data_IF_333254081866
#
_entry.id   IF_333254081866
#
_cell.length_a   1.000
_cell.length_b   1.000
_cell.length_c   1.000
_cell.angle_alpha   90.00
_cell.angle_beta   90.00
_cell.angle_gamma   90.00
#
_symmetry.space_group_name_H-M   'P 1'
#
loop_
_entity.id
_entity.type
_entity.pdbx_description
1 polymer ?
#
# COMPACT_ATOMS: atom_id res chain seq x y z
N UNK A 1 23.18 22.04 -1.16
CA UNK A 1 22.64 20.95 -0.40
C UNK A 1 21.19 20.96 -0.73
N UNK A 2 20.59 20.31 -1.58
CA UNK A 2 19.18 20.17 -2.51
C UNK A 2 18.43 19.76 -1.13
N UNK A 3 17.74 20.96 -0.74
CA UNK A 3 16.88 20.42 0.72
C UNK A 3 15.39 19.61 0.09
N UNK A 4 15.80 18.41 0.03
CA UNK A 4 14.68 17.27 -0.09
C UNK A 4 13.33 17.56 1.07
N UNK A 5 12.61 18.50 0.38
CA UNK A 5 11.60 18.94 1.38
C UNK A 5 10.82 17.69 1.02
N UNK A 6 10.32 16.89 1.90
CA UNK A 6 9.79 15.37 2.37
C UNK A 6 8.16 16.18 2.55
N UNK A 7 7.80 16.16 0.95
CA UNK A 7 6.30 16.30 0.70
C UNK A 7 5.94 15.43 1.51
N UNK A 8 5.39 16.02 2.70
CA UNK A 8 4.33 15.57 3.77
C UNK A 8 2.76 14.90 2.66
N UNK A 9 2.96 13.47 2.64
CA UNK A 9 1.55 12.81 1.93
C UNK A 9 0.32 13.47 2.19
N UNK A 10 -0.03 14.13 1.03
CA UNK A 10 -1.46 14.60 1.10
C UNK A 10 -2.53 13.54 2.33
N UNK A 11 -3.10 14.00 3.73
CA UNK A 11 -3.42 13.31 4.14
C UNK A 11 -4.57 12.99 3.35
N UNK A 12 -4.57 12.66 2.67
CA UNK A 12 -6.10 11.27 2.01
C UNK A 12 -6.74 10.78 3.00
N UNK A 13 -7.47 11.61 3.79
CA UNK A 13 -8.39 10.93 4.51
C UNK A 13 -9.25 9.62 5.22
N UNK A 14 -8.23 8.77 4.71
CA UNK A 14 -8.74 7.70 4.70
C UNK A 14 -9.91 7.22 5.77
N UNK A 15 -10.42 7.83 6.06
CA UNK A 15 -11.35 7.66 7.67
C UNK A 15 -11.59 6.39 8.07
N UNK A 16 -11.67 5.28 7.22
CA UNK A 16 -12.53 4.05 7.61
C UNK A 16 -10.97 2.79 7.45
N UNK A 17 -9.58 3.61 7.11
CA UNK A 17 -8.56 2.28 7.50
C UNK A 17 -8.32 2.00 8.75
N UNK A 18 -8.51 1.60 9.30
CA UNK A 18 -7.71 0.84 10.38
C UNK A 18 -6.04 0.70 10.19
N UNK A 19 -5.49 0.63 11.49
CA UNK A 19 -3.96 -0.20 11.81
C UNK A 19 -4.35 -1.52 10.91
N UNK A 20 -5.65 -2.11 11.84
CA UNK A 20 -5.50 -3.35 11.80
C UNK A 20 -6.16 -4.20 10.12
N UNK A 21 -6.81 -3.00 9.65
CA UNK A 21 -6.43 -3.35 7.68
C UNK A 21 -5.45 -3.14 7.18
N UNK A 22 -4.40 -1.97 7.77
CA UNK A 22 -3.19 -1.88 7.02
C UNK A 22 -2.57 -3.10 7.70
N UNK A 23 -2.58 -3.52 8.90
CA UNK A 23 -1.68 -5.06 9.12
C UNK A 23 -2.06 -5.71 7.83
N UNK A 24 -3.03 -6.24 7.80
CA UNK A 24 -3.87 -7.47 7.05
C UNK A 24 -3.19 -7.41 5.62
N UNK A 25 -3.73 -6.17 5.39
CA UNK A 25 -2.93 -5.68 4.09
C UNK A 25 -1.72 -6.10 3.35
N UNK A 26 -0.42 -5.78 4.49
CA UNK A 26 0.94 -5.27 4.67
C UNK A 26 1.01 -6.97 4.54
N UNK A 27 0.71 -7.82 5.64
CA UNK A 27 0.85 -9.32 5.94
C UNK A 27 0.12 -10.06 4.53
N UNK A 28 -0.95 -9.91 4.15
CA UNK A 28 -1.16 -10.76 2.77
C UNK A 28 -1.25 -9.71 1.23
N UNK A 29 -0.16 -8.64 1.07
CA UNK A 29 0.04 -7.98 0.27
C UNK A 29 0.25 -8.69 -1.40
N UNK A 30 0.81 -10.27 -0.99
CA UNK A 30 0.57 -11.23 -2.53
C UNK A 30 -0.62 -11.63 -2.96
N UNK A 31 -1.57 -11.80 -2.03
CA UNK A 31 -2.82 -12.16 -2.23
C UNK A 31 -3.75 -11.54 -3.31
N UNK A 32 -4.43 -12.52 -4.30
CA UNK A 32 -5.34 -11.44 -5.27
C UNK A 32 -6.21 -11.04 -5.13
N UNK A 33 -6.59 -10.27 -5.45
CA UNK A 33 -7.93 -8.29 -5.19
C UNK A 33 -9.47 -9.47 -4.58
N UNK A 34 -9.52 -10.30 -5.43
CA UNK A 34 -10.75 -11.32 -4.53
C UNK A 34 -11.04 -12.29 -3.68
N UNK A 35 -9.74 -12.52 -2.96
CA UNK A 35 -9.41 -12.89 -1.47
C UNK A 35 -9.39 -11.79 -0.43
N UNK A 36 -8.57 -10.60 -0.93
CA UNK A 36 -8.06 -9.68 0.06
C UNK A 36 -9.75 -8.97 0.21
N UNK A 37 -10.76 -8.99 -0.57
CA UNK A 37 -12.06 -7.80 -0.35
C UNK A 37 -13.01 -8.92 0.46
N UNK A 38 -12.85 -10.49 0.52
CA UNK A 38 -13.40 -11.15 1.20
C UNK A 38 -13.33 -10.59 3.02
N UNK A 39 -12.29 -9.82 3.30
CA UNK A 39 -11.83 -9.99 4.81
C UNK A 39 -11.94 -7.68 4.61
N UNK A 40 -11.10 -7.13 3.95
CA UNK A 40 -11.29 -5.91 3.73
C UNK A 40 -12.85 -5.38 3.27
N UNK A 41 -13.54 -4.49 3.66
CA UNK A 41 -14.60 -3.87 3.54
C UNK A 41 -14.38 -2.75 2.36
N UNK A 42 -13.59 -3.20 1.30
CA UNK A 42 -13.26 -1.96 0.30
C UNK A 42 -13.58 -2.10 -0.30
N UNK A 43 -13.15 -1.31 -1.60
CA UNK A 43 -13.17 -1.71 -3.08
C UNK A 43 -11.47 -2.15 -3.57
N UNK A 44 -11.85 -2.26 -4.58
CA UNK A 44 -10.34 -2.51 -6.15
C UNK A 44 -9.30 -1.06 -5.91
N UNK A 45 -10.60 -0.54 -6.46
CA UNK A 45 -9.73 1.21 -6.04
C UNK A 45 -9.15 1.63 -5.00
N UNK A 46 -10.23 1.40 -4.01
CA UNK A 46 -9.98 1.79 -2.30
C UNK A 46 -8.33 1.01 -2.06
N UNK A 47 -8.13 -0.20 -2.35
CA UNK A 47 -7.11 -1.03 -1.78
C UNK A 47 -5.98 -0.80 -2.28
N UNK A 48 -6.20 -0.89 -4.22
CA UNK A 48 -4.84 -0.35 -4.69
C UNK A 48 -4.34 1.16 -4.17
N UNK A 49 -5.47 2.02 -4.15
CA UNK A 49 -4.69 3.17 -3.33
C UNK A 49 -3.81 3.09 -2.28
N UNK A 50 -4.67 2.33 -1.29
CA UNK A 50 -4.03 1.93 -0.17
C UNK A 50 -2.94 1.12 -0.25
N UNK A 51 -2.16 0.44 -0.96
CA UNK A 51 -1.41 -0.20 -1.48
C UNK A 51 -0.29 0.35 -1.86
N UNK A 52 -0.69 1.82 -2.56
CA UNK A 52 0.31 2.91 -3.40
C UNK A 52 0.77 3.97 -1.61
N UNK A 53 0.17 3.68 -1.16
CA UNK A 53 -0.10 5.00 0.48
C UNK A 53 1.17 4.17 1.24
N UNK A 54 0.71 2.49 1.54
CA UNK A 54 1.92 2.10 2.18
C UNK A 54 3.01 1.44 1.36
N UNK A 55 3.22 1.59 0.18
CA UNK A 55 4.58 2.19 -0.65
C UNK A 55 4.84 0.32 -0.86
N UNK A 56 4.04 -0.44 -1.06
CA UNK A 56 4.32 -1.93 -0.82
C UNK A 56 4.02 -2.15 -2.74
N UNK A 57 3.43 -1.31 -3.25
CA UNK A 57 4.19 -1.71 -4.86
C UNK A 57 5.35 -1.07 -5.42
N UNK A 58 5.79 -0.14 -4.46
CA UNK A 58 6.96 0.63 -4.70
C UNK A 58 8.26 -0.37 -4.08
N UNK A 59 7.31 -1.00 -3.12
CA UNK A 59 8.95 -2.14 -2.50
C UNK A 59 9.20 -3.38 -3.54
N UNK A 60 7.93 -3.83 -4.13
CA UNK A 60 8.14 -5.18 -5.08
C UNK A 60 8.74 -4.46 -6.19
N UNK A 61 8.55 -3.68 -6.43
CA UNK A 61 9.27 -2.99 -7.88
C UNK A 61 11.10 -2.79 -7.14
N UNK A 62 11.55 -2.52 -6.59
CA UNK A 62 12.50 -2.31 -6.06
C UNK A 62 13.46 -3.57 -5.55
N UNK A 63 12.55 -4.88 -4.92
CA UNK A 63 13.19 -5.69 -4.45
C UNK A 63 13.39 -6.26 -6.33
N UNK A 64 12.57 -6.32 -7.30
CA UNK A 64 12.65 -6.78 -8.66
C UNK A 64 14.08 -6.40 -9.27
N UNK A 65 13.99 -4.91 -9.15
CA UNK A 65 15.48 -4.91 -9.42
C UNK A 65 16.79 -5.14 -8.75
N UNK A 66 16.53 -5.07 -7.39
CA UNK A 66 17.94 -5.91 -6.61
C UNK A 66 17.88 -8.00 -6.88
N UNK A 67 17.08 -8.02 -7.70
CA UNK A 67 17.29 -9.63 -7.70
C UNK A 67 17.61 -9.84 -9.68
N UNK A 68 17.82 -8.62 -10.19
CA UNK A 68 18.65 -8.83 -11.75
C UNK A 68 19.95 -8.14 -11.61
N UNK A 69 20.55 -8.14 -9.79
CA UNK A 69 22.65 -7.97 -10.01
C UNK A 69 22.90 -9.44 -9.56
#
# INVERSE_FOLDING_TARGET
>A
MRNRQMRKPNDVQFDNWTPQHDSYLIENNDLAMDILKQTLPFSDEEIMARRKVLGLVTRIRQLKKLRHF
#
